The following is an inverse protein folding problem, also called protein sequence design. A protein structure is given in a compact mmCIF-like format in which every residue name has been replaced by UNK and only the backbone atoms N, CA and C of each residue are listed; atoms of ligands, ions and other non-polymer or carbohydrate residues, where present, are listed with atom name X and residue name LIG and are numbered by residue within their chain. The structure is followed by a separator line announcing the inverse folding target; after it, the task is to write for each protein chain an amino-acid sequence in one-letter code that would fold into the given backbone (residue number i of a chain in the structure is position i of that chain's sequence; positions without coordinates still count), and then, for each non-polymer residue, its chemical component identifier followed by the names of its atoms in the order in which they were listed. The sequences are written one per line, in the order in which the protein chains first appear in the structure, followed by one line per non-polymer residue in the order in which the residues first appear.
data_IF_344325241775
#
_entry.id   IF_344325241775
#
_cell.length_a   1.000
_cell.length_b   1.000
_cell.length_c   1.000
_cell.angle_alpha   90.00
_cell.angle_beta   90.00
_cell.angle_gamma   90.00
#
_symmetry.space_group_name_H-M   'P 1'
#
loop_
_entity.id
_entity.type
_entity.pdbx_description
1 polymer ?
#
# COMPACT_ATOMS: atom_id res chain seq x y z
N UNK A 1 28.40 0.42 -33.20
CA UNK A 1 27.96 -0.58 -32.26
C UNK A 1 28.32 -0.10 -30.32
N UNK A 2 27.31 0.87 -29.84
CA UNK A 2 27.17 1.28 -28.34
C UNK A 2 26.99 0.63 -27.70
N UNK A 3 27.76 -0.29 -26.83
CA UNK A 3 27.76 -1.74 -26.59
C UNK A 3 25.95 -0.76 -24.77
N UNK A 4 25.14 -1.62 -24.99
CA UNK A 4 23.97 -1.81 -24.42
C UNK A 4 24.40 -1.88 -23.31
N UNK A 5 24.51 -0.89 -22.17
CA UNK A 5 24.87 -0.75 -20.99
C UNK A 5 23.75 -1.52 -20.25
N UNK A 6 24.51 -3.03 -19.21
CA UNK A 6 23.71 -4.13 -18.78
C UNK A 6 22.81 -3.43 -17.87
N UNK A 7 21.98 -3.08 -17.28
CA UNK A 7 20.92 -3.00 -16.50
C UNK A 7 20.93 -3.76 -15.35
N UNK A 8 21.42 -3.09 -14.87
CA UNK A 8 21.24 -4.09 -13.16
C UNK A 8 20.62 -3.96 -12.40
N UNK A 9 19.89 -5.11 -12.02
CA UNK A 9 18.36 -5.14 -11.05
C UNK A 9 18.82 -3.87 -9.75
N UNK A 10 17.57 -3.26 -9.06
CA UNK A 10 17.81 -2.25 -7.95
C UNK A 10 16.61 -2.97 -7.07
N UNK A 11 17.61 -2.65 -5.66
CA UNK A 11 16.88 -3.24 -4.66
C UNK A 11 16.83 -1.70 -3.55
N UNK A 12 15.70 -0.95 -3.53
CA UNK A 12 15.29 -0.26 -2.47
C UNK A 12 15.19 -0.41 -1.09
N UNK A 13 16.01 -0.52 -0.49
CA UNK A 13 15.67 -1.07 1.04
C UNK A 13 15.33 0.46 1.99
N UNK A 14 13.69 -0.17 2.27
CA UNK A 14 13.70 1.03 3.85
C UNK A 14 13.81 0.50 5.02
N UNK A 15 14.75 1.20 5.51
CA UNK A 15 15.50 0.77 7.13
C UNK A 15 14.74 1.80 8.22
N UNK A 16 15.21 1.01 9.36
CA UNK A 16 14.55 1.55 10.66
C UNK A 16 14.13 0.98 11.47
N UNK A 17 14.20 1.33 13.13
CA UNK A 17 13.22 0.28 13.48
C UNK A 17 11.88 0.51 13.72
N UNK A 18 10.98 -0.60 14.22
CA UNK A 18 9.92 -0.42 14.60
C UNK A 18 9.01 0.92 14.35
N UNK A 19 7.74 1.30 14.06
CA UNK A 19 7.35 2.60 14.82
C UNK A 19 7.94 4.04 13.96
N UNK A 20 8.89 3.39 12.92
CA UNK A 20 10.12 4.58 12.52
C UNK A 20 8.94 5.02 10.59
N UNK A 21 7.82 4.16 10.17
CA UNK A 21 7.02 4.41 9.52
C UNK A 21 7.19 3.85 7.92
N UNK A 22 8.83 2.48 8.03
CA UNK A 22 8.61 1.55 6.71
C UNK A 22 7.84 1.50 6.00
N UNK A 23 6.71 0.90 6.60
CA UNK A 23 5.81 0.29 5.64
C UNK A 23 5.24 1.11 4.79
N UNK A 24 4.24 2.31 5.41
CA UNK A 24 3.96 3.71 5.08
C UNK A 24 5.07 4.02 3.87
N UNK A 25 6.36 4.74 4.07
CA UNK A 25 7.04 5.03 3.29
C UNK A 25 7.35 4.45 2.31
N UNK A 26 8.00 2.73 2.55
CA UNK A 26 8.27 2.08 1.24
C UNK A 26 6.80 1.80 0.44
N UNK A 27 5.60 1.52 0.48
CA UNK A 27 4.00 1.62 -0.18
C UNK A 27 4.30 2.94 -0.82
N UNK A 28 4.19 3.88 -0.45
CA UNK A 28 4.45 5.49 -1.12
C UNK A 28 5.23 5.62 -2.18
N UNK A 29 6.72 5.39 -1.70
CA UNK A 29 7.69 5.52 -2.56
C UNK A 29 7.60 4.47 -3.90
N UNK A 30 7.18 3.57 -3.52
CA UNK A 30 7.14 2.36 -4.96
C UNK A 30 5.89 2.98 -5.67
N UNK A 31 4.84 3.22 -5.21
CA UNK A 31 3.88 4.31 -5.78
C UNK A 31 4.17 5.23 -6.99
N UNK A 32 4.66 6.17 -6.46
CA UNK A 32 5.87 7.17 -6.96
C UNK A 32 6.67 6.74 -8.12
N UNK A 33 7.33 6.05 -7.90
CA UNK A 33 8.46 4.69 -8.70
C UNK A 33 7.65 3.76 -10.12
N UNK A 34 6.44 3.92 -9.54
CA UNK A 34 5.50 2.94 -10.31
C UNK A 34 6.32 1.31 -10.45
N UNK A 35 7.06 1.09 -8.94
CA UNK A 35 7.64 -0.19 -8.99
C UNK A 35 6.95 -1.57 -7.87
N UNK A 36 7.52 -2.76 -7.76
CA UNK A 36 6.80 -3.26 -7.00
C UNK A 36 7.48 -3.13 -5.40
N UNK A 37 6.64 -3.44 -4.33
CA UNK A 37 6.76 -3.24 -2.94
C UNK A 37 6.86 -4.42 -2.57
N UNK A 38 7.51 -4.77 -1.71
CA UNK A 38 7.12 -5.91 0.01
C UNK A 38 7.78 -5.33 1.39
N UNK A 39 6.78 -5.73 2.18
CA UNK A 39 7.21 -5.68 3.54
C UNK A 39 8.09 -7.11 4.22
N UNK A 40 9.02 -6.74 4.53
CA UNK A 40 10.04 -8.04 5.08
C UNK A 40 9.49 -8.41 6.04
N UNK A 41 8.28 -7.61 7.17
CA UNK A 41 7.92 -8.26 7.95
C UNK A 41 7.00 -9.13 7.76
N UNK A 42 6.01 -9.58 6.75
CA UNK A 42 5.50 -10.87 5.65
C UNK A 42 6.24 -12.33 5.72
N UNK A 43 7.93 -12.21 5.40
CA UNK A 43 8.62 -12.94 5.34
C UNK A 43 8.86 -13.40 6.80
N UNK A 44 8.66 -13.31 7.66
CA UNK A 44 8.88 -13.49 8.76
C UNK A 44 9.07 -15.19 9.12
N UNK A 45 9.70 -15.98 9.18
CA UNK A 45 9.26 -17.78 9.79
C UNK A 45 7.94 -17.61 11.04
N UNK A 46 7.44 -18.74 10.65
CA UNK A 46 6.80 -18.84 12.25
C UNK A 46 7.45 -18.63 13.50
N UNK A 47 8.56 -19.48 13.72
CA UNK A 47 9.46 -19.45 14.71
C UNK A 47 9.84 -17.87 15.22
N UNK A 48 10.30 -17.38 14.38
CA UNK A 48 10.54 -15.55 14.61
C UNK A 48 9.16 -14.92 14.97
N UNK A 49 8.12 -15.07 14.19
CA UNK A 49 6.47 -13.99 14.44
C UNK A 49 6.18 -15.06 16.49
N UNK A 50 6.73 -16.58 16.41
CA UNK A 50 6.44 -17.09 17.90
C UNK A 50 7.08 -15.94 19.17
N UNK A 51 7.97 -16.22 18.42
CA UNK A 51 9.15 -15.33 19.49
C UNK A 51 9.15 -14.19 19.61
N UNK A 52 8.74 -13.46 18.47
CA UNK A 52 8.52 -12.22 19.12
C UNK A 52 6.73 -11.44 19.83
N UNK A 53 5.85 -12.65 19.48
CA UNK A 53 4.52 -12.37 20.41
C UNK A 53 4.88 -13.08 21.91
N UNK A 54 5.88 -14.31 22.06
CA UNK A 54 6.60 -14.27 23.54
C UNK A 54 7.16 -13.19 23.96
N UNK A 55 7.21 -12.38 23.57
CA UNK A 55 7.91 -10.62 23.76
C UNK A 55 9.39 -10.79 23.95
N UNK A 56 10.11 -12.07 23.15
CA UNK A 56 11.36 -12.26 23.79
C UNK A 56 11.92 -11.79 21.78
N UNK A 57 12.90 -11.00 22.26
CA UNK A 57 13.70 -10.43 21.32
C UNK A 57 14.42 -11.10 19.76
N UNK A 58 14.33 -11.27 18.97
CA UNK A 58 15.26 -11.87 17.72
C UNK A 58 16.61 -11.63 18.14
N UNK A 59 17.09 -12.96 17.82
CA UNK A 59 18.90 -12.60 17.18
C UNK A 59 19.15 -12.65 15.99
N UNK A 60 20.44 -12.43 15.99
CA UNK A 60 21.31 -13.03 14.97
C UNK A 60 20.96 -14.03 14.27
N UNK A 61 21.00 -15.42 14.33
CA UNK A 61 20.66 -17.09 13.92
C UNK A 61 19.22 -16.66 13.37
N UNK A 62 18.49 -15.86 13.92
CA UNK A 62 16.81 -15.83 14.05
C UNK A 62 16.58 -14.72 12.69
N UNK A 63 17.49 -13.71 12.58
CA UNK A 63 17.39 -12.98 11.23
C UNK A 63 18.10 -13.26 10.44
N UNK A 64 19.31 -13.92 10.10
CA UNK A 64 19.91 -14.40 8.71
C UNK A 64 19.15 -15.20 8.14
N UNK A 65 18.49 -15.82 8.30
CA UNK A 65 17.57 -16.53 7.29
C UNK A 65 16.65 -15.79 6.57
N UNK A 66 15.60 -15.24 7.70
CA UNK A 66 14.62 -14.22 7.39
C UNK A 66 15.38 -12.80 6.27
N UNK A 67 16.31 -12.58 6.18
CA UNK A 67 16.87 -11.43 5.52
C UNK A 67 17.35 -12.03 4.08
N UNK A 68 17.93 -13.59 4.22
CA UNK A 68 18.13 -13.88 2.91
C UNK A 68 16.63 -14.63 2.48
N UNK A 69 15.94 -14.44 3.23
CA UNK A 69 14.41 -15.75 2.47
C UNK A 69 14.02 -13.85 1.86
N UNK A 70 13.70 -12.51 2.23
CA UNK A 70 13.80 -10.99 1.54
C UNK A 70 14.30 -10.67 0.54
N UNK A 71 15.86 -11.10 0.71
CA UNK A 71 16.91 -10.69 -0.67
C UNK A 71 16.35 -11.64 -1.77
N UNK A 72 15.97 -13.05 -1.65
CA UNK A 72 15.70 -14.01 -2.38
C UNK A 72 14.37 -13.57 -3.30
N UNK A 73 13.44 -13.59 -1.97
CA UNK A 73 12.18 -12.84 -3.12
C UNK A 73 12.19 -11.44 -3.74
N UNK A 74 12.83 -10.33 -3.20
CA UNK A 74 13.09 -9.24 -4.38
C UNK A 74 13.54 -9.72 -5.32
N UNK A 75 14.81 -10.40 -5.57
CA UNK A 75 15.45 -10.74 -6.39
C UNK A 75 14.78 -11.69 -7.38
N UNK A 76 13.45 -12.15 -7.05
CA UNK A 76 12.94 -13.41 -8.07
C UNK A 76 11.53 -12.28 -8.97
N UNK A 77 11.08 -11.25 -8.05
CA UNK A 77 10.33 -10.28 -8.83
C UNK A 77 11.19 -9.60 -9.91
N UNK A 78 12.34 -9.02 -9.32
CA UNK A 78 13.18 -8.36 -10.43
C UNK A 78 13.57 -8.67 -11.73
N UNK A 79 14.45 -10.32 -11.63
CA UNK A 79 14.31 -11.66 -12.52
C UNK A 79 13.13 -11.66 -13.61
N UNK A 80 11.82 -11.37 -13.03
CA UNK A 80 11.31 -12.01 -13.74
C UNK A 80 10.11 -10.91 -14.56
N UNK A 81 9.90 -10.37 -15.78
CA UNK A 81 9.65 -9.33 -15.90
C UNK A 81 8.46 -9.74 -16.84
N UNK A 82 7.78 -10.77 -16.86
CA UNK A 82 6.81 -10.66 -17.42
C UNK A 82 5.03 -10.28 -17.26
N UNK A 83 5.34 -9.20 -16.30
CA UNK A 83 4.43 -8.51 -15.77
C UNK A 83 4.79 -6.94 -16.38
N UNK A 84 5.32 -6.69 -17.37
CA UNK A 84 5.57 -5.15 -17.68
C UNK A 84 4.79 -5.27 -19.18
N UNK A 85 3.96 -4.52 -19.28
CA UNK A 85 3.50 -3.66 -20.55
C UNK A 85 5.12 -2.76 -21.24
N UNK A 86 4.39 -2.49 -23.03
CA UNK A 86 5.45 -2.82 -23.50
C UNK A 86 6.17 -1.54 -23.28
N UNK A 87 5.74 -0.72 -22.68
CA UNK A 87 6.88 0.86 -22.26
C UNK A 87 7.57 0.61 -21.16
N UNK A 88 7.95 -0.41 -20.28
CA UNK A 88 8.69 -0.50 -20.01
C UNK A 88 9.90 -0.96 -19.78
N UNK A 89 10.22 -1.69 -21.04
CA UNK A 89 11.46 -2.02 -21.47
C UNK A 89 12.59 -1.34 -21.90
N UNK A 90 12.81 -0.54 -20.96
CA UNK A 90 13.76 0.88 -20.96
C UNK A 90 13.87 0.95 -19.94
N UNK A 91 13.74 0.61 -18.63
CA UNK A 91 14.50 0.83 -17.31
C UNK A 91 14.71 -0.44 -16.45
N UNK A 92 15.77 -0.13 -15.70
CA UNK A 92 16.65 -1.36 -15.25
C UNK A 92 15.50 -2.01 -14.07
N UNK A 93 14.98 -3.08 -13.63
CA UNK A 93 14.20 -3.95 -12.98
C UNK A 93 14.47 -3.02 -11.61
N UNK A 94 13.26 -2.85 -11.24
CA UNK A 94 13.62 -2.12 -9.82
C UNK A 94 12.45 -2.95 -8.28
N UNK A 95 12.44 -2.52 -7.52
CA UNK A 95 11.68 -3.37 -5.95
C UNK A 95 12.12 -2.45 -4.96
N UNK A 96 11.28 -1.95 -4.05
CA UNK A 96 10.95 -1.69 -2.79
C UNK A 96 10.79 -2.24 -1.88
N UNK A 97 11.35 -2.47 -0.31
CA UNK A 97 11.68 -3.45 0.36
C UNK A 97 11.45 -2.88 1.76
N UNK A 98 10.60 -2.86 2.56
CA UNK A 98 10.51 -2.49 3.97
C UNK A 98 11.61 -3.87 4.60
N UNK A 99 12.25 -3.11 5.66
CA UNK A 99 12.82 -4.16 5.92
C UNK A 99 14.00 -4.08 7.86
N UNK A 100 14.01 -4.41 8.61
CA UNK A 100 14.78 -3.44 9.95
C UNK A 100 15.77 -3.99 9.62
N UNK A 101 16.64 -3.96 8.77
CA UNK A 101 18.02 -3.87 8.23
C UNK A 101 18.71 -3.01 9.54
N UNK A 102 18.53 -3.47 10.91
CA UNK A 102 19.23 -2.88 12.01
C UNK A 102 20.82 -2.88 12.47
N UNK A 103 21.65 -3.87 11.84
CA UNK A 103 23.09 -3.96 11.83
C UNK A 103 24.02 -3.77 10.39
N UNK A 104 25.01 -3.38 10.45
CA UNK A 104 25.77 -3.09 9.27
C UNK A 104 25.55 -4.72 8.45
N UNK A 105 25.94 -5.68 9.39
CA UNK A 105 25.97 -7.43 8.42
C UNK A 105 25.06 -7.62 8.28
N UNK A 106 23.21 -6.85 8.69
CA UNK A 106 22.17 -7.55 7.81
C UNK A 106 21.88 -6.71 6.67
N UNK A 107 22.34 -5.44 6.83
CA UNK A 107 22.67 -4.47 5.29
C UNK A 107 23.29 -5.31 4.09
N UNK A 108 24.68 -6.04 4.71
CA UNK A 108 25.94 -7.09 4.04
C UNK A 108 25.09 -8.04 3.32
N UNK A 109 24.20 -8.29 4.31
CA UNK A 109 23.19 -9.98 3.69
C UNK A 109 22.02 -9.43 2.59
N UNK A 110 22.10 -8.07 2.58
CA UNK A 110 20.76 -7.87 1.79
C UNK A 110 21.35 -7.19 0.40
N UNK A 111 22.91 -6.70 0.19
CA UNK A 111 24.03 -6.01 -0.79
C UNK A 111 24.70 -7.43 -1.17
N UNK A 112 23.96 -9.08 -0.76
CA UNK A 112 24.47 -10.33 -1.10
C UNK A 112 25.55 -10.60 -0.58
N UNK A 113 26.39 -10.39 0.31
CA UNK A 113 27.64 -11.16 1.20
C UNK A 113 27.30 -12.27 1.38
N UNK A 114 27.82 -13.22 1.28
CA UNK A 114 28.04 -14.75 1.53
C UNK A 114 28.82 -14.52 2.95
N UNK A 115 27.40 -15.50 4.11
CA UNK A 115 27.78 -15.63 5.46
C UNK A 115 29.11 -16.71 6.02
N UNK A 116 29.82 -17.15 4.62
CA UNK A 116 30.58 -17.96 4.62
C UNK A 116 32.04 -18.08 4.78
N UNK A 117 32.04 -17.73 6.10
CA UNK A 117 33.50 -18.53 7.19
C UNK A 117 34.79 -17.92 6.85
N UNK A 118 35.25 -16.62 6.33
CA UNK A 118 36.18 -16.83 6.22
C UNK A 118 36.85 -15.36 7.45
N UNK A 119 37.20 -15.83 8.24
CA UNK A 119 37.02 -14.19 9.42
C UNK A 119 38.68 -13.64 9.25
N UNK A 120 38.96 -13.76 7.93
CA UNK A 120 40.22 -13.01 7.71
C UNK A 120 39.97 -12.17 6.62
N UNK A 121 40.28 -10.57 6.52
CA UNK A 121 40.41 -9.85 5.46
C UNK A 121 39.28 -9.04 4.81
N UNK A 122 38.88 -8.06 5.50
CA UNK A 122 37.69 -7.24 4.81
C UNK A 122 36.10 -7.27 4.65
N UNK A 123 35.45 -6.22 5.64
CA UNK A 123 34.30 -6.19 5.33
C UNK A 123 33.71 -6.19 4.11
N UNK A 124 33.16 -6.64 3.15
CA UNK A 124 33.08 -6.73 1.96
C UNK A 124 31.80 -5.02 1.82
N UNK A 125 33.03 -4.42 0.81
CA UNK A 125 32.77 -3.22 0.51
C UNK A 125 31.88 -3.18 -0.94
N UNK A 126 31.42 -4.26 -1.45
CA UNK A 126 31.14 -4.54 -2.78
C UNK A 126 30.09 -5.34 -2.46
N UNK A 127 28.76 -5.01 -3.17
CA UNK A 127 27.71 -5.45 -3.72
C UNK A 127 27.80 -6.69 -4.92
N UNK A 128 27.38 -7.66 -4.85
CA UNK A 128 27.26 -8.26 -5.73
C UNK A 128 27.09 -7.84 -7.03
N UNK A 129 28.35 -7.31 -8.01
CA UNK A 129 28.53 -6.46 -9.28
C UNK A 129 26.95 -6.42 -9.91
N UNK A 130 26.19 -7.74 -10.24
CA UNK A 130 25.05 -7.82 -10.90
C UNK A 130 23.88 -7.21 -10.26
N UNK A 131 24.13 -6.56 -8.55
CA UNK A 131 22.54 -6.42 -8.31
C UNK A 131 23.12 -4.50 -7.80
N UNK A 132 22.41 -3.96 -7.91
CA UNK A 132 22.43 -2.49 -7.15
C UNK A 132 21.48 -2.35 -5.58
N UNK A 133 22.08 -1.93 -4.55
CA UNK A 133 21.24 -1.86 -3.21
C UNK A 133 21.71 -0.60 -2.52
N UNK A 134 20.29 0.05 -2.39
CA UNK A 134 20.36 1.01 -1.93
C UNK A 134 19.22 0.95 -0.56
N UNK A 135 19.95 1.74 0.04
CA UNK A 135 19.64 2.34 1.58
C UNK A 135 18.42 3.19 1.85
N UNK A 136 17.04 3.25 2.05
CA UNK A 136 17.20 4.70 3.00
C UNK A 136 16.34 4.31 4.24
N UNK A 137 17.26 5.39 5.28
CA UNK A 137 17.36 5.01 6.46
C UNK A 137 16.68 6.13 7.06
N UNK A 138 15.22 5.62 7.35
CA UNK A 138 14.22 6.71 8.23
C UNK A 138 14.91 6.62 9.50
N UNK A 139 15.70 7.69 10.19
CA UNK A 139 16.17 8.31 11.29
C UNK A 139 15.38 9.14 12.06
N UNK A 140 14.90 8.27 12.94
CA UNK A 140 13.98 8.91 14.34
C UNK A 140 14.41 9.43 15.57
N UNK A 141 14.57 10.01 16.36
CA UNK A 141 14.60 10.09 17.54
C UNK A 141 13.71 8.84 18.36
N UNK A 142 15.05 8.15 19.40
CA UNK A 142 13.78 6.99 19.73
C UNK A 142 12.68 7.38 20.65
N UNK A 143 12.06 9.02 21.69
CA UNK A 143 11.15 9.60 21.55
C UNK A 143 10.27 9.80 21.23
N UNK A 144 10.07 10.14 19.87
CA UNK A 144 9.56 10.62 18.82
C UNK A 144 8.46 8.98 18.19
N UNK A 145 9.61 8.46 18.34
CA UNK A 145 9.26 6.89 17.37
C UNK A 145 7.80 6.23 18.64
N UNK A 146 8.46 6.25 20.33
CA UNK A 146 7.79 5.78 21.29
C UNK A 146 6.44 6.08 21.20
N UNK A 147 6.65 7.67 21.23
CA UNK A 147 4.99 8.49 21.04
C UNK A 147 4.62 8.20 19.56
N UNK A 148 4.29 7.85 18.56
CA UNK A 148 4.26 7.45 17.24
C UNK A 148 3.74 5.82 17.47
N UNK A 149 4.34 5.22 18.27
CA UNK A 149 4.16 3.94 19.13
C UNK A 149 2.79 3.90 19.80
N UNK A 150 2.89 4.56 20.77
CA UNK A 150 2.18 4.70 21.85
C UNK A 150 0.46 5.01 21.36
N UNK A 151 0.34 6.27 19.75
CA UNK A 151 -0.78 6.74 20.05
C UNK A 151 -1.68 5.35 19.00
N UNK A 152 -0.63 4.56 18.20
CA UNK A 152 -1.27 3.49 17.75
C UNK A 152 -2.64 2.37 18.77
N UNK A 153 -3.69 2.52 18.91
CA UNK A 153 -4.66 2.15 19.45
C UNK A 153 -4.52 0.19 18.88
N UNK A 154 -4.49 -0.80 19.25
CA UNK A 154 -4.44 -2.15 19.45
C UNK A 154 -3.01 -2.85 18.52
N UNK A 155 -1.82 -2.05 18.98
CA UNK A 155 -0.76 -2.11 19.07
C UNK A 155 0.09 -2.98 20.68
N UNK A 156 -0.46 -3.36 21.72
CA UNK A 156 -0.07 -3.51 22.91
C UNK A 156 1.20 -4.31 22.99
N UNK A 157 1.95 -4.69 21.94
CA UNK A 157 3.93 -5.35 21.78
C UNK A 157 4.35 -4.26 21.17
N UNK A 158 4.18 -3.11 21.29
CA UNK A 158 5.07 -2.11 20.84
C UNK A 158 6.36 -1.95 21.67
N UNK A 159 6.49 -1.57 23.07
CA UNK A 159 7.02 -0.80 23.56
C UNK A 159 8.54 -1.77 24.11
N UNK A 160 8.67 -2.82 24.55
CA UNK A 160 9.84 -4.04 24.45
C UNK A 160 10.06 -4.06 23.52
N UNK A 161 9.50 -4.17 22.37
CA UNK A 161 9.97 -4.79 20.97
C UNK A 161 11.16 -3.33 20.45
N UNK A 162 10.37 -2.00 20.43
CA UNK A 162 11.35 -1.37 20.20
C UNK A 162 12.43 -0.83 21.10
N UNK A 163 12.65 -1.15 22.49
CA UNK A 163 13.97 -0.97 22.92
C UNK A 163 15.27 -1.95 22.90
N UNK A 164 14.40 -3.28 22.58
CA UNK A 164 15.63 -4.18 21.89
C UNK A 164 16.16 -4.21 20.48
N UNK A 165 14.75 -3.34 19.42
CA UNK A 165 15.54 -2.56 18.23
C UNK A 165 16.30 -1.76 18.45
N UNK A 166 16.24 -0.60 19.27
CA UNK A 166 17.08 0.49 19.72
C UNK A 166 18.33 -0.01 19.88
N UNK A 167 18.16 -1.05 20.75
CA UNK A 167 19.59 -1.54 21.73
C UNK A 167 20.47 -2.36 20.27
N UNK A 168 19.71 -3.00 19.60
CA UNK A 168 20.32 -3.71 18.14
C UNK A 168 21.16 -2.30 17.29
N UNK A 169 20.26 -1.53 17.04
CA UNK A 169 20.67 -0.61 15.43
C UNK A 169 22.21 0.14 15.83
N UNK A 170 22.73 -0.71 14.68
CA UNK A 170 24.18 -0.08 14.81
C UNK A 170 23.34 1.09 13.25
N UNK A 171 23.38 2.35 13.63
CA UNK A 171 22.82 3.43 12.92
C UNK A 171 24.18 3.37 11.42
N UNK A 172 23.17 3.16 10.13
CA UNK A 172 23.87 3.71 9.09
C UNK A 172 25.32 4.50 8.51
N UNK A 173 26.28 4.33 8.58
CA UNK A 173 27.37 5.20 8.16
C UNK A 173 27.68 5.39 7.15
N UNK A 174 26.96 6.27 5.98
CA UNK A 174 27.51 6.39 4.48
C UNK A 174 29.21 6.82 4.25
N UNK A 175 29.49 6.97 5.14
CA UNK A 175 31.34 7.27 4.71
C UNK A 175 32.10 5.88 4.51
N UNK A 176 31.48 5.07 5.43
CA UNK A 176 32.29 3.70 5.58
C UNK A 176 31.42 2.76 4.92
N UNK A 177 30.24 2.63 4.58
CA UNK A 177 29.07 1.71 3.71
C UNK A 177 28.71 2.16 2.25
N UNK A 178 28.89 3.41 2.12
CA UNK A 178 28.58 3.90 0.32
C UNK A 178 29.73 2.63 -0.41
N UNK A 179 29.04 2.47 -1.85
CA UNK A 179 30.14 2.16 -3.00
C UNK A 179 29.74 2.56 -4.04
N UNK A 180 29.88 2.17 -5.30
CA UNK A 180 29.46 2.58 -6.62
C UNK A 180 28.07 1.57 -6.70
N UNK A 181 27.84 0.89 -5.94
CA UNK A 181 26.24 -0.06 -6.19
C UNK A 181 25.65 -0.03 -5.03
N UNK A 182 26.15 0.80 -4.00
CA UNK A 182 25.17 0.57 -2.80
C UNK A 182 25.28 2.15 -2.33
N UNK A 183 24.60 2.91 -2.08
CA UNK A 183 24.04 4.43 -1.75
C UNK A 183 23.23 3.99 -0.54
N UNK A 184 23.24 4.85 0.65
CA UNK A 184 22.94 4.82 2.58
C UNK A 184 22.65 6.62 2.33
N UNK A 185 20.81 6.73 1.91
CA UNK A 185 20.16 7.68 2.13
C UNK A 185 19.76 8.08 3.40
N UNK A 186 19.84 9.06 4.24
CA UNK A 186 19.58 8.89 5.72
C UNK A 186 18.14 10.15 5.38
N UNK A 187 17.07 9.90 5.80
CA UNK A 187 15.88 10.36 5.93
C UNK A 187 15.66 11.30 7.09
N UNK A 188 15.47 12.13 7.91
CA UNK A 188 15.31 12.49 9.24
C UNK A 188 13.41 12.37 9.47
N UNK A 189 13.21 12.08 10.53
CA UNK A 189 11.64 11.75 10.68
C UNK A 189 11.24 13.01 11.06
N UNK A 190 12.41 14.41 11.83
CA UNK A 190 11.69 15.67 12.00
C UNK A 190 12.13 16.47 11.06
N UNK A 191 12.16 17.52 10.80
CA UNK A 191 11.99 18.78 9.74
C UNK A 191 13.48 19.70 10.37
N UNK A 192 13.93 20.32 9.53
CA UNK A 192 15.19 20.59 9.84
C UNK A 192 15.40 21.83 11.51
N UNK A 193 14.36 22.16 11.26
CA UNK A 193 13.97 23.24 12.61
C UNK A 193 13.85 22.44 13.87
N UNK A 194 13.79 21.16 14.06
CA UNK A 194 13.56 19.97 15.13
C UNK A 194 12.04 20.32 15.96
N UNK A 195 11.51 20.79 15.43
CA UNK A 195 10.28 21.10 16.18
C UNK A 195 8.86 20.31 15.58
N UNK A 196 9.03 19.66 14.47
CA UNK A 196 7.76 19.06 14.00
C UNK A 196 8.23 18.04 13.23
N UNK A 197 7.14 16.44 13.66
CA UNK A 197 7.47 15.53 12.60
C UNK A 197 7.02 16.08 11.02
N UNK A 198 7.79 15.19 9.95
CA UNK A 198 7.78 15.39 9.20
C UNK A 198 6.55 14.75 8.29
N UNK A 199 5.76 15.10 7.44
CA UNK A 199 4.81 14.29 6.46
C UNK A 199 5.17 13.17 6.05
N UNK A 200 4.55 12.35 5.25
CA UNK A 200 4.94 10.79 4.83
C UNK A 200 5.54 11.16 3.40
N UNK A 201 4.45 12.60 2.95
CA UNK A 201 4.67 12.61 1.46
C UNK A 201 6.32 13.95 1.81
N UNK A 202 6.38 14.59 2.81
CA UNK A 202 7.52 15.36 2.95
C UNK A 202 8.77 14.31 2.65
N UNK A 203 9.10 13.23 3.09
CA UNK A 203 9.89 12.30 3.61
C UNK A 203 10.10 11.87 2.51
N UNK A 204 9.33 11.36 1.17
CA UNK A 204 9.17 10.48 0.41
C UNK A 204 9.67 11.46 -0.83
N UNK A 205 9.32 12.79 -1.10
CA UNK A 205 10.23 14.03 -1.92
C UNK A 205 11.37 14.28 -1.41
N UNK A 206 12.03 14.33 -0.19
CA UNK A 206 13.38 14.41 0.33
C UNK A 206 13.97 13.24 -0.47
N UNK A 207 13.11 11.46 -0.53
CA UNK A 207 14.24 10.47 -0.90
C UNK A 207 14.63 10.59 -1.70
N UNK A 208 13.33 10.51 -2.93
CA UNK A 208 13.17 11.05 -4.66
C UNK A 208 14.24 12.09 -4.65
N UNK A 209 14.44 12.66 -4.77
CA UNK A 209 15.74 13.95 -4.34
C UNK A 209 16.69 13.45 -4.36
N UNK A 210 17.12 13.12 -2.96
CA UNK A 210 17.93 12.60 -2.80
C UNK A 210 18.59 11.44 -3.12
N UNK A 211 18.05 10.55 -4.02
CA UNK A 211 17.77 9.39 -4.37
C UNK A 211 18.59 9.63 -6.18
N UNK A 212 17.99 10.72 -6.49
CA UNK A 212 18.34 10.96 -7.81
C UNK A 212 19.56 11.70 -8.06
N UNK A 213 20.15 12.08 -6.50
CA UNK A 213 21.24 13.25 -6.52
C UNK A 213 22.47 12.13 -6.65
N UNK A 214 22.03 10.76 -5.84
CA UNK A 214 23.17 9.92 -5.28
C UNK A 214 23.21 9.01 -6.00
N UNK A 215 22.18 8.18 -6.64
CA UNK A 215 22.56 7.50 -7.52
C UNK A 215 22.25 7.70 -9.12
N UNK A 216 22.12 6.50 -9.91
CA UNK A 216 22.24 6.13 -11.35
C UNK A 216 20.55 6.04 -11.19
N UNK A 217 19.94 5.83 -10.46
CA UNK A 217 18.35 5.12 -10.67
C UNK A 217 17.87 5.59 -11.71
N UNK A 218 17.14 5.06 -12.43
CA UNK A 218 16.05 5.20 -13.86
C UNK A 218 14.84 6.10 -12.94
N UNK A 219 14.88 7.47 -13.29
CA UNK A 219 13.68 8.19 -12.64
C UNK A 219 13.67 9.19 -13.80
N UNK A 220 12.21 9.14 -14.18
CA UNK A 220 11.75 10.17 -15.46
C UNK A 220 11.44 11.78 -14.80
N UNK A 221 11.50 12.89 -15.15
CA UNK A 221 11.54 14.27 -14.56
C UNK A 221 9.96 14.04 -13.37
N UNK A 222 8.67 13.46 -14.46
CA UNK A 222 7.98 13.45 -13.87
C UNK A 222 7.51 12.53 -12.37
N UNK A 223 8.27 12.02 -11.93
CA UNK A 223 8.42 11.33 -10.70
C UNK A 223 8.86 12.34 -9.83
N UNK A 224 9.98 13.03 -10.03
CA UNK A 224 10.98 14.20 -9.35
C UNK A 224 9.60 15.31 -8.65
N UNK A 225 9.28 15.64 -9.46
CA UNK A 225 8.00 16.89 -9.42
C UNK A 225 6.69 16.20 -8.56
N UNK A 226 6.24 17.02 -8.06
CA UNK A 226 4.98 16.50 -7.44
C UNK A 226 4.15 16.13 -8.69
N UNK A 227 3.73 14.99 -9.00
CA UNK A 227 2.26 14.23 -9.51
C UNK A 227 1.25 14.53 -8.22
N UNK A 228 1.18 16.23 -8.49
CA UNK A 228 0.04 16.50 -7.71
C UNK A 228 -1.02 15.26 -7.82
N UNK A 229 -1.09 15.10 -6.18
CA UNK A 229 -2.86 14.10 -5.56
C UNK A 229 -3.43 14.64 -6.81
N UNK A 230 -4.36 13.67 -7.49
CA UNK A 230 -5.34 13.93 -7.95
C UNK A 230 -6.20 14.53 -7.60
N UNK A 231 -6.68 16.00 -7.64
CA UNK A 231 -7.34 16.73 -7.23
C UNK A 231 -8.06 17.02 -7.94
N UNK A 232 -9.35 16.88 -7.00
CA UNK A 232 -10.54 16.77 -7.27
C UNK A 232 -10.61 18.37 -8.22
N UNK A 233 -11.22 18.71 -9.27
CA UNK A 233 -11.95 19.77 -9.96
C UNK A 233 -12.76 20.48 -8.61
N UNK A 234 -12.61 22.24 -9.26
CA UNK A 234 -13.64 22.40 -8.78
C UNK A 234 -15.40 22.18 -9.01
N UNK A 235 -16.00 22.38 -8.06
CA UNK A 235 -17.31 21.99 -8.70
C UNK A 235 -18.28 22.85 -9.24
N UNK A 236 -17.80 24.18 -9.51
CA UNK A 236 -17.98 24.88 -10.25
C UNK A 236 -17.70 24.60 -12.12
N UNK A 237 -19.44 24.44 -12.03
CA UNK A 237 -20.14 24.39 -13.81
C UNK A 237 -19.44 23.24 -14.21
N UNK A 238 -19.04 21.88 -13.38
CA UNK A 238 -18.99 20.69 -13.32
C UNK A 238 -20.06 19.52 -14.00
N UNK A 239 -21.33 20.17 -13.76
CA UNK A 239 -22.89 20.01 -15.01
C UNK A 239 -22.89 20.76 -15.88
N UNK A 240 -22.50 21.99 -16.23
CA UNK A 240 -22.75 22.64 -17.40
C UNK A 240 -21.20 22.25 -18.45
N UNK A 241 -20.26 21.16 -18.30
CA UNK A 241 -19.19 21.49 -18.88
C UNK A 241 -19.63 20.03 -19.96
N UNK A 242 -18.77 20.02 -20.82
CA UNK A 242 -18.52 18.33 -21.92
C UNK A 242 -18.71 16.85 -20.95
N UNK A 243 -19.70 16.18 -21.22
CA UNK A 243 -19.92 14.94 -20.17
C UNK A 243 -18.64 14.24 -19.89
N UNK A 244 -17.34 14.61 -20.27
CA UNK A 244 -15.97 13.74 -20.29
C UNK A 244 -16.22 14.32 -18.66
N UNK A 245 -16.03 15.81 -18.10
CA UNK A 245 -15.37 15.53 -17.12
C UNK A 245 -16.24 15.35 -15.57
N UNK A 246 -17.35 15.45 -15.69
CA UNK A 246 -18.24 14.76 -14.40
C UNK A 246 -17.83 12.88 -14.87
N UNK A 247 -18.01 12.41 -15.89
CA UNK A 247 -17.36 11.43 -15.78
C UNK A 247 -16.13 10.93 -15.11
N UNK A 248 -15.02 11.51 -14.96
CA UNK A 248 -13.55 11.54 -15.00
C UNK A 248 -13.50 11.95 -13.21
N UNK A 249 -14.44 12.73 -12.68
CA UNK A 249 -14.59 12.65 -11.29
C UNK A 249 -15.34 11.57 -10.84
N UNK A 250 -16.27 11.08 -11.55
CA UNK A 250 -16.83 10.18 -10.81
C UNK A 250 -16.11 8.92 -10.92
N UNK A 251 -15.01 8.38 -11.78
CA UNK A 251 -14.22 7.68 -11.90
C UNK A 251 -12.67 7.56 -11.23
N UNK A 252 -13.00 9.14 -10.17
CA UNK A 252 -12.04 9.13 -9.00
C UNK A 252 -12.65 8.36 -8.04
N UNK A 253 -13.62 8.70 -7.69
CA UNK A 253 -14.40 8.39 -6.46
C UNK A 253 -15.07 7.08 -6.65
N UNK A 254 -15.24 6.46 -7.32
CA UNK A 254 -16.17 5.16 -7.77
C UNK A 254 -15.38 4.16 -8.64
N UNK A 255 -15.61 2.99 -8.79
CA UNK A 255 -14.65 2.40 -9.76
C UNK A 255 -15.78 2.44 -10.83
N UNK A 256 -15.44 2.38 -12.12
CA UNK A 256 -15.99 2.52 -13.38
C UNK A 256 -17.15 1.64 -13.75
N UNK A 257 -18.22 1.88 -14.02
CA UNK A 257 -19.00 0.79 -14.34
C UNK A 257 -20.26 1.15 -15.15
N UNK A 258 -20.72 0.38 -16.28
CA UNK A 258 -22.12 0.88 -17.15
C UNK A 258 -23.43 1.39 -16.36
N UNK A 259 -23.18 1.22 -15.26
CA UNK A 259 -24.44 2.01 -14.43
C UNK A 259 -24.28 3.34 -14.17
N UNK A 260 -22.84 3.61 -13.80
CA UNK A 260 -22.74 4.55 -14.10
C UNK A 260 -22.75 6.03 -14.86
N UNK A 261 -22.14 5.49 -16.36
CA UNK A 261 -22.00 5.83 -17.55
C UNK A 261 -23.51 6.03 -17.94
N UNK A 262 -24.46 5.18 -18.01
CA UNK A 262 -25.88 4.73 -18.74
C UNK A 262 -26.82 5.16 -17.61
N UNK A 263 -26.76 5.27 -16.56
CA UNK A 263 -27.70 6.07 -15.91
C UNK A 263 -27.26 7.04 -14.18
N UNK A 264 -26.26 6.48 -13.52
CA UNK A 264 -26.11 7.63 -12.74
C UNK A 264 -25.52 8.92 -13.70
N UNK A 265 -24.59 9.41 -14.46
CA UNK A 265 -24.36 10.55 -14.98
C UNK A 265 -25.80 11.17 -15.43
N UNK A 266 -26.20 10.58 -16.82
CA UNK A 266 -27.97 11.64 -17.25
C UNK A 266 -28.56 11.49 -15.74
N UNK A 267 -29.15 10.93 -15.12
CA UNK A 267 -30.00 11.67 -14.33
C UNK A 267 -29.43 12.27 -13.13
N UNK A 268 -27.96 12.66 -13.04
CA UNK A 268 -27.04 13.48 -12.01
C UNK A 268 -27.00 14.60 -12.22
N UNK A 269 -26.71 14.81 -13.74
CA UNK A 269 -26.78 15.93 -14.99
C UNK A 269 -28.85 16.67 -15.03
N UNK A 270 -29.71 16.12 -15.08
CA UNK A 270 -30.74 16.02 -15.04
C UNK A 270 -31.19 16.94 -14.00
N UNK A 271 -31.18 16.62 -12.64
CA UNK A 271 -31.33 17.23 -11.41
C UNK A 271 -30.60 17.63 -10.74
N UNK A 272 -29.34 18.15 -11.14
CA UNK A 272 -28.53 19.29 -10.40
C UNK A 272 -28.86 20.28 -11.32
N UNK A 273 -29.03 20.48 -12.37
CA UNK A 273 -29.10 22.17 -13.21
C UNK A 273 -29.97 22.93 -12.22
N UNK A 274 -30.97 23.09 -11.29
CA UNK A 274 -31.06 23.53 -10.63
C UNK A 274 -30.50 24.03 -8.97
N UNK A 275 -29.67 22.92 -8.32
CA UNK A 275 -29.14 23.57 -7.49
C UNK A 275 -27.93 23.71 -7.70
N UNK A 276 -27.08 24.04 -6.11
CA UNK A 276 -25.56 23.85 -6.25
C UNK A 276 -25.36 23.03 -5.89
N UNK A 277 -23.63 22.23 -5.96
CA UNK A 277 -23.45 21.56 -4.75
C UNK A 277 -22.36 22.09 -4.07
N UNK A 278 -22.06 22.39 -2.40
CA UNK A 278 -21.64 23.07 -2.34
C UNK A 278 -20.05 22.45 -1.83
N UNK A 279 -20.12 20.70 -1.87
CA UNK A 279 -19.09 19.74 -1.65
C UNK A 279 -19.35 18.76 -2.23
N UNK A 280 -18.13 17.83 -2.27
CA UNK A 280 -18.35 16.64 -2.98
C UNK A 280 -18.59 15.39 -1.99
N UNK A 281 -18.90 15.96 -0.65
CA UNK A 281 -19.71 14.79 0.26
C UNK A 281 -20.97 15.09 -0.05
N UNK A 282 -21.42 16.31 -0.97
CA UNK A 282 -22.96 16.80 -1.06
C UNK A 282 -23.25 16.00 -2.46
N UNK A 283 -22.67 15.76 -3.18
CA UNK A 283 -21.89 15.52 -4.21
C UNK A 283 -22.17 13.34 -4.32
N UNK A 284 -21.30 12.85 -3.29
CA UNK A 284 -21.50 11.64 -3.15
C UNK A 284 -22.87 11.11 -2.67
N UNK A 285 -23.29 11.88 -1.74
CA UNK A 285 -25.05 11.97 -1.17
C UNK A 285 -25.57 11.82 -2.02
N UNK A 286 -25.92 12.92 -2.85
CA UNK A 286 -26.89 12.65 -4.55
C UNK A 286 -26.61 11.35 -4.93
N UNK A 287 -25.18 10.95 -5.21
CA UNK A 287 -25.25 9.49 -5.71
C UNK A 287 -25.61 8.35 -5.17
N UNK A 288 -25.32 8.27 -3.91
CA UNK A 288 -26.28 7.75 -2.81
C UNK A 288 -27.76 7.27 -2.81
N UNK A 289 -28.52 8.95 -2.67
CA UNK A 289 -30.18 8.80 -3.57
C UNK A 289 -30.49 8.18 -4.57
N UNK A 290 -29.54 8.70 -5.50
CA UNK A 290 -29.67 7.95 -7.08
C UNK A 290 -29.83 6.70 -7.20
N UNK A 291 -28.69 6.21 -6.51
CA UNK A 291 -28.62 4.47 -6.87
C UNK A 291 -29.24 3.55 -5.65
N UNK A 292 -29.80 4.37 -4.84
CA UNK A 292 -30.69 3.75 -3.77
C UNK A 292 -32.49 3.76 -4.23
N UNK A 293 -32.91 5.04 -5.10
CA UNK A 293 -33.91 5.65 -5.64
C UNK A 293 -34.66 5.38 -6.99
N UNK A 294 -33.40 5.43 -7.88
CA UNK A 294 -33.54 5.22 -9.13
C UNK A 294 -33.00 4.19 -10.10
N UNK A 295 -32.15 3.30 -9.11
CA UNK A 295 -31.47 2.07 -9.79
C UNK A 295 -32.36 0.99 -9.51
N UNK A 296 -32.80 -0.05 -10.70
CA UNK A 296 -33.38 -1.36 -10.27
C UNK A 296 -32.12 -2.51 -9.91
N UNK A 297 -31.88 -3.84 -9.47
CA UNK A 297 -31.56 -4.62 -8.79
C UNK A 297 -30.63 -4.67 -9.43
N UNK A 298 -30.61 -4.89 -11.22
CA UNK A 298 -29.33 -5.50 -11.83
C UNK A 298 -28.25 -4.26 -11.51
N UNK A 299 -29.18 -3.40 -11.94
CA UNK A 299 -27.83 -2.10 -12.07
C UNK A 299 -27.25 -1.55 -10.86
N UNK A 300 -28.29 -1.98 -9.47
CA UNK A 300 -27.50 -1.78 -8.31
C UNK A 300 -26.64 -3.01 -7.90
N UNK A 301 -26.75 -4.16 -8.13
CA UNK A 301 -25.42 -5.56 -8.71
C UNK A 301 -24.61 -4.76 -9.22
N UNK A 302 -24.77 -4.12 -10.96
CA UNK A 302 -23.21 -3.84 -11.66
C UNK A 302 -22.89 -2.91 -10.70
N UNK A 303 -23.16 -2.31 -10.38
CA UNK A 303 -22.74 -1.07 -9.24
C UNK A 303 -21.36 -1.35 -8.58
N UNK A 304 -22.49 -2.07 -6.85
CA UNK A 304 -21.53 -2.87 -6.34
C UNK A 304 -20.40 -3.46 -6.94
N UNK A 305 -20.63 -4.30 -7.59
CA UNK A 305 -20.04 -6.08 -8.52
C UNK A 305 -18.54 -5.07 -9.36
N UNK A 306 -18.62 -3.83 -9.93
CA UNK A 306 -17.46 -3.25 -10.43
C UNK A 306 -16.74 -3.05 -9.09
N UNK A 307 -16.60 -2.84 -8.19
CA UNK A 307 -15.87 -2.92 -6.77
C UNK A 307 -14.85 -4.01 -6.80
N UNK A 308 -13.42 -4.24 -6.84
CA UNK A 308 -13.06 -5.34 -7.14
C UNK A 308 -13.10 -5.92 -5.64
N UNK A 309 -12.36 -7.30 -5.82
CA UNK A 309 -12.55 -8.14 -4.14
C UNK A 309 -11.82 -7.88 -3.34
N UNK A 310 -12.34 -7.68 -2.19
CA UNK A 310 -11.21 -7.98 -1.37
C UNK A 310 -10.21 -9.03 -0.87
N UNK A 311 -8.88 -8.46 -1.21
CA UNK A 311 -7.70 -9.65 -1.22
C UNK A 311 -7.40 -9.71 -2.51
N UNK A 312 -8.43 -8.99 -3.52
CA UNK A 312 -7.19 -9.42 -5.19
C UNK A 312 -5.81 -8.85 -5.23
N UNK A 313 -5.13 -8.66 -5.94
CA UNK A 313 -3.66 -8.47 -6.37
C UNK A 313 -3.54 -8.06 -7.82
N UNK A 314 -4.79 -8.00 -8.60
CA UNK A 314 -4.24 -8.53 -10.09
C UNK A 314 -5.26 -7.46 -10.23
N UNK A 315 -5.40 -6.58 -11.58
CA UNK A 315 -5.89 -5.57 -12.45
C UNK A 315 -6.92 -4.37 -11.94
N UNK A 316 -6.39 -4.18 -10.30
CA UNK A 316 -7.06 -3.43 -9.71
C UNK A 316 -6.58 -1.83 -10.11
N UNK A 317 -7.72 -1.20 -9.90
CA UNK A 317 -7.19 0.58 -9.72
C UNK A 317 -6.10 1.05 -8.87
N UNK A 318 -5.54 1.94 -9.01
CA UNK A 318 -4.43 2.47 -7.84
C UNK A 318 -4.99 2.85 -6.70
N UNK A 319 -6.16 2.89 -6.74
CA UNK A 319 -7.17 3.61 -5.75
C UNK A 319 -7.58 2.31 -4.92
N UNK A 320 -7.83 1.63 -5.67
CA UNK A 320 -8.16 0.36 -4.99
C UNK A 320 -7.01 -0.52 -4.23
N UNK A 321 -5.90 -0.85 -5.33
CA UNK A 321 -4.89 -0.92 -4.18
C UNK A 321 -4.38 -0.39 -3.12
N UNK A 322 -4.24 1.10 -3.06
CA UNK A 322 -4.18 1.33 -1.89
C UNK A 322 -5.23 1.41 -0.99
N UNK A 323 -6.28 1.05 -0.93
CA UNK A 323 -7.52 0.59 0.23
C UNK A 323 -7.19 -0.55 0.73
N UNK A 324 -7.17 -1.62 -0.29
CA UNK A 324 -6.92 -2.69 0.50
C UNK A 324 -5.85 -3.43 1.21
N UNK A 325 -4.61 -2.13 1.32
CA UNK A 325 -3.18 -2.49 1.90
C UNK A 325 -2.47 -3.41 1.09
N UNK A 326 -1.02 -3.33 1.55
CA UNK A 326 -0.18 -4.13 0.88
C UNK A 326 0.33 -5.47 1.37
N UNK A 327 -0.37 -5.66 2.31
CA UNK A 327 -0.12 -7.13 3.33
C UNK A 327 -0.07 -8.49 2.56
N UNK A 328 0.69 -8.71 2.55
CA UNK A 328 0.63 -9.97 1.54
C UNK A 328 1.20 -11.30 1.91
N UNK A 329 0.18 -11.42 3.16
CA UNK A 329 -0.15 -12.86 4.07
C UNK A 329 -0.57 -13.80 3.36
N UNK A 330 -0.01 -14.63 2.60
CA UNK A 330 -0.53 -15.40 1.53
C UNK A 330 -1.55 -16.61 2.34
N UNK A 331 -1.34 -16.81 3.54
CA UNK A 331 -2.37 -17.75 4.18
C UNK A 331 -3.78 -16.50 4.48
N UNK A 332 -3.50 -15.35 4.40
CA UNK A 332 -4.38 -14.25 4.94
C UNK A 332 -4.91 -14.21 3.38
N UNK A 333 -4.55 -14.22 2.30
CA UNK A 333 -5.19 -14.21 0.78
C UNK A 333 -5.64 -15.44 0.30
N UNK A 334 -5.26 -16.00 0.49
CA UNK A 334 -5.88 -17.67 0.18
C UNK A 334 -7.32 -18.03 1.34
N UNK A 335 -7.20 -16.97 2.63
CA UNK A 335 -8.28 -17.56 3.20
C UNK A 335 -9.26 -16.22 2.60
N UNK A 336 -8.94 -15.01 2.26
CA UNK A 336 -10.45 -13.95 1.87
C UNK A 336 -10.82 -14.41 0.29
N UNK A 337 -9.62 -15.48 -0.55
CA UNK A 337 -10.64 -16.19 -1.68
C UNK A 337 -11.44 -17.11 -1.84
N UNK A 338 -11.25 -17.94 -0.38
CA UNK A 338 -12.13 -19.13 0.22
C UNK A 338 -13.12 -18.31 0.50
N UNK A 339 -13.43 -16.97 1.58
CA UNK A 339 -14.34 -16.62 1.90
C UNK A 339 -15.23 -15.57 1.10
N UNK A 340 -14.22 -15.13 0.24
CA UNK A 340 -14.86 -14.50 -1.17
C UNK A 340 -16.14 -15.53 -1.80
N UNK A 341 -15.88 -16.62 -1.85
CA UNK A 341 -16.13 -17.70 -2.71
C UNK A 341 -17.27 -18.17 -1.76
N UNK A 342 -17.36 -18.65 -0.77
CA UNK A 342 -18.40 -18.70 0.13
C UNK A 342 -19.34 -17.67 0.33
N UNK A 343 -19.10 -16.44 0.59
CA UNK A 343 -19.60 -15.38 -0.08
C UNK A 343 -20.78 -15.02 -1.06
N UNK A 344 -20.37 -14.90 -2.08
CA UNK A 344 -20.67 -15.19 -3.22
C UNK A 344 -22.07 -16.38 -4.05
N UNK A 345 -21.51 -17.41 -3.02
CA UNK A 345 -22.11 -18.81 -3.22
C UNK A 345 -23.49 -18.54 -2.10
N UNK A 346 -23.64 -18.13 -0.52
CA UNK A 346 -24.35 -17.14 0.16
C UNK A 346 -25.49 -16.69 -0.40
N UNK A 347 -25.07 -15.29 -1.37
CA UNK A 347 -25.64 -13.75 -1.63
C UNK A 347 -25.57 -13.94 -3.38
N UNK A 348 -25.78 -14.68 -4.09
CA UNK A 348 -25.89 -14.84 -5.18
C UNK A 348 -25.77 -13.50 -6.01
N UNK A 349 -24.77 -13.21 -6.83
CA UNK A 349 -24.85 -12.27 -7.56
C UNK A 349 -24.18 -10.76 -7.00
N UNK A 350 -23.84 -11.16 -5.50
CA UNK A 350 -23.30 -9.89 -4.72
C UNK A 350 -21.92 -10.49 -4.65
N UNK A 351 -21.38 -8.89 -4.34
CA UNK A 351 -19.25 -8.91 -4.01
C UNK A 351 -19.44 -8.39 -3.11
N UNK A 352 -18.49 -9.01 -1.62
CA UNK A 352 -18.10 -8.96 -0.83
C UNK A 352 -17.29 -7.47 -0.98
N UNK A 353 -18.07 -6.26 -0.67
CA UNK A 353 -17.37 -4.59 -0.29
C UNK A 353 -17.52 -4.43 1.05
N UNK A 354 -16.49 -3.70 1.59
CA UNK A 354 -16.58 -3.36 2.91
C UNK A 354 -15.21 -2.36 3.22
N UNK A 355 -15.80 -1.11 3.68
CA UNK A 355 -15.11 -0.39 3.81
C UNK A 355 -14.14 -0.11 5.32
N UNK A 356 -12.52 -0.70 4.44
CA UNK A 356 -11.61 -1.06 5.47
C UNK A 356 -11.48 -0.19 6.52
N UNK A 357 -11.11 1.44 6.23
CA UNK A 357 -10.82 2.32 7.04
C UNK A 357 -9.52 2.07 8.00
N UNK A 358 -8.77 1.55 7.64
CA UNK A 358 -7.20 0.79 8.13
C UNK A 358 -7.31 -0.33 8.83
N UNK A 359 -8.11 -1.08 8.64
CA UNK A 359 -8.68 -2.06 9.23
C UNK A 359 -7.53 -2.93 8.39
N UNK A 360 -6.78 -3.92 8.77
CA UNK A 360 -5.70 -5.17 8.32
C UNK A 360 -6.75 -6.22 7.72
N UNK A 361 -6.01 -6.77 6.44
CA UNK A 361 -6.56 -7.80 5.96
C UNK A 361 -7.49 -8.63 6.72
N UNK A 362 -6.74 -9.63 7.81
CA UNK A 362 -6.56 -10.03 9.16
C UNK A 362 -7.65 -9.78 9.24
N UNK A 363 -8.37 -8.94 10.08
CA UNK A 363 -9.17 -8.44 10.73
C UNK A 363 -10.28 -8.23 9.69
N UNK A 364 -10.70 -7.87 8.27
CA UNK A 364 -11.21 -8.20 7.72
C UNK A 364 -11.77 -9.41 6.94
N UNK A 365 -11.03 -10.60 7.56
CA UNK A 365 -11.03 -12.08 7.58
C UNK A 365 -12.16 -12.34 8.73
N UNK A 366 -11.70 -11.60 10.20
CA UNK A 366 -12.29 -12.37 11.05
C UNK A 366 -14.19 -11.80 10.74
N UNK A 367 -14.06 -10.51 10.10
CA UNK A 367 -15.38 -10.11 10.16
C UNK A 367 -16.36 -11.03 8.68
N UNK A 368 -15.77 -11.13 8.26
CA UNK A 368 -16.13 -12.26 7.12
C UNK A 368 -16.91 -13.55 7.66
N UNK A 369 -15.42 -14.11 8.51
CA UNK A 369 -16.10 -14.92 9.38
C UNK A 369 -17.04 -14.79 10.30
N UNK A 370 -17.43 -13.98 10.67
CA UNK A 370 -18.41 -14.01 11.90
C UNK A 370 -19.67 -13.40 11.08
N UNK A 371 -19.87 -13.50 9.61
CA UNK A 371 -20.99 -13.05 9.00
C UNK A 371 -21.39 -14.57 8.36
N UNK A 372 -20.34 -15.45 8.00
CA UNK A 372 -20.38 -16.82 7.08
C UNK A 372 -20.82 -17.81 8.10
N UNK A 373 -19.98 -18.10 9.25
CA UNK A 373 -19.81 -18.94 9.82
C UNK A 373 -20.26 -19.03 11.33
N UNK A 374 -20.45 -18.21 11.78
CA UNK A 374 -20.91 -17.90 13.55
C UNK A 374 -22.44 -18.03 13.57
N UNK A 375 -23.36 -18.30 12.77
CA UNK A 375 -25.10 -18.48 12.75
C UNK A 375 -25.44 -18.83 11.59
N UNK A 376 -25.23 -19.96 10.79
CA UNK A 376 -25.57 -20.85 10.11
C UNK A 376 -25.47 -22.24 10.60
N UNK A 377 -25.96 -22.87 11.63
CA UNK A 377 -26.04 -24.17 12.30
C UNK A 377 -27.01 -25.19 11.44
N UNK A 378 -28.30 -23.64 11.72
CA UNK A 378 -30.16 -23.61 11.46
C UNK A 378 -30.67 -22.86 9.93
N UNK A 379 -29.85 -22.37 9.52
CA UNK A 379 -30.32 -20.61 8.65
C UNK A 379 -30.42 -21.05 7.74
N UNK A 380 -31.38 -21.18 6.79
CA UNK A 380 -32.30 -21.41 5.45
C UNK A 380 -31.47 -20.85 4.28
N UNK A 381 -31.25 -21.56 3.52
CA UNK A 381 -30.83 -20.72 2.25
C UNK A 381 -31.14 -19.47 2.17
N UNK A 382 -30.41 -18.10 1.67
CA UNK A 382 -31.06 -17.13 0.97
C UNK A 382 -30.84 -17.43 -0.38
N UNK A 383 -32.14 -16.68 -0.35
CA UNK A 383 -32.67 -16.96 -1.75
C UNK A 383 -32.29 -15.61 -2.86
N UNK A 384 -32.22 -15.55 -3.90
CA UNK A 384 -31.77 -13.87 -4.57
C UNK A 384 -33.11 -13.63 -4.47
N UNK A 385 -33.16 -11.94 -4.44
CA UNK A 385 -33.70 -10.58 -4.01
C UNK A 385 -34.65 -11.48 -2.69
N UNK A 386 -34.60 -12.58 -1.92
CA UNK A 386 -34.86 -12.14 -0.13
C UNK A 386 -34.65 -11.09 0.56
N UNK A 387 -35.33 -10.65 1.59
CA UNK A 387 -35.03 -10.02 2.63
C UNK A 387 -33.74 -9.63 3.14
N UNK A 388 -33.01 -10.92 3.47
CA UNK A 388 -31.56 -10.88 4.11
C UNK A 388 -30.98 -10.48 2.65
N UNK A 389 -31.22 -10.64 1.35
CA UNK A 389 -30.43 -10.12 0.10
C UNK A 389 -30.68 -8.81 -0.12
N UNK A 390 -31.43 -8.53 0.42
CA UNK A 390 -31.54 -7.12 -0.23
C UNK A 390 -31.26 -5.88 0.80
N UNK A 391 -31.24 -6.80 2.40
CA UNK A 391 -30.17 -5.74 3.61
C UNK A 391 -28.88 -5.79 2.84
N UNK A 392 -27.97 -7.33 2.80
CA UNK A 392 -26.53 -7.00 2.18
C UNK A 392 -26.16 -6.81 1.31
N UNK A 393 -26.85 -6.34 0.23
CA UNK A 393 -26.73 -5.38 -1.37
C UNK A 393 -27.26 -3.80 -0.60
N UNK A 394 -27.93 -3.39 0.22
CA UNK A 394 -27.86 -2.38 0.90
C UNK A 394 -26.88 -1.86 1.52
N UNK A 395 -25.79 -2.49 2.36
CA UNK A 395 -25.23 -2.17 3.17
C UNK A 395 -23.68 -2.59 2.58
N UNK A 396 -23.53 -3.29 1.15
CA UNK A 396 -22.42 -3.48 0.66
C UNK A 396 -22.28 -2.39 -0.47
N UNK A 397 -23.59 -1.36 -0.71
CA UNK A 397 -23.60 0.24 -1.65
C UNK A 397 -23.47 0.90 -0.59
N UNK A 398 -24.05 0.89 0.26
CA UNK A 398 -23.40 1.72 1.49
C UNK A 398 -22.01 2.01 1.86
N UNK A 399 -21.29 0.70 1.99
CA UNK A 399 -19.80 0.95 1.87
C UNK A 399 -18.86 1.55 0.67
N UNK A 400 -19.50 1.37 -0.47
CA UNK A 400 -18.92 1.96 -1.63
C UNK A 400 -19.12 3.65 -1.36
N UNK A 401 -20.09 4.05 -0.93
CA UNK A 401 -20.04 5.36 -0.94
C UNK A 401 -19.20 5.84 0.46
N UNK A 402 -19.22 5.08 1.33
CA UNK A 402 -18.22 5.28 2.37
C UNK A 402 -16.77 5.26 1.80
N UNK A 403 -16.48 4.76 1.38
CA UNK A 403 -15.04 4.38 0.30
C UNK A 403 -14.81 5.83 -0.38
N UNK A 404 -16.16 6.32 -1.47
CA UNK A 404 -16.01 7.22 -1.97
C UNK A 404 -15.85 8.21 -1.27
N UNK A 405 -16.19 8.73 0.16
CA UNK A 405 -15.67 9.88 1.22
C UNK A 405 -15.14 9.70 1.58
N UNK A 406 -13.75 8.44 2.09
CA UNK A 406 -12.83 8.33 2.61
C UNK A 406 -12.17 8.72 1.29
N UNK A 407 -12.09 9.08 -0.30
CA UNK A 407 -11.16 8.89 -0.99
C UNK A 407 -11.38 10.51 -1.53
N UNK A 408 -12.51 11.27 -1.74
CA UNK A 408 -13.02 12.90 -1.63
C UNK A 408 -11.97 13.54 -0.70
N UNK A 409 -12.01 12.80 0.83
CA UNK A 409 -11.15 13.56 1.81
C UNK A 409 -9.61 13.40 1.41
N UNK A 410 -9.24 12.50 1.23
CA UNK A 410 -8.04 12.39 0.99
C UNK A 410 -7.10 12.97 0.06
N UNK A 411 -7.85 13.32 -1.42
CA UNK A 411 -8.21 13.95 -2.21
C UNK A 411 -7.87 15.63 -2.24
N UNK A 412 -8.93 16.36 -1.41
CA UNK A 412 -9.41 17.43 -0.59
C UNK A 412 -8.02 18.15 0.10
N UNK A 413 -7.74 17.25 0.89
CA UNK A 413 -6.82 17.65 2.20
C UNK A 413 -5.38 17.42 1.67
N UNK A 414 -5.04 17.97 0.81
CA UNK A 414 -3.45 18.37 0.48
C UNK A 414 -3.45 19.61 0.10
N UNK A 415 -4.68 19.95 -0.27
CA UNK A 415 -4.69 21.37 -0.57
C UNK A 415 -4.59 22.71 0.30
N UNK A 416 -4.72 22.49 1.82
CA UNK A 416 -4.71 23.38 2.95
C UNK A 416 -3.60 22.69 4.28
N UNK A 417 -2.76 22.52 4.07
CA UNK A 417 -1.84 22.59 5.32
C UNK A 417 -0.41 23.01 4.72
#
# INVERSE_FOLDING_TARGET
MTASAVEHPILLVVAGVSGSGKSAFGSELAKRLNIPFIDGDDLHPTSNIEKMKSGMPLDDLDREPWLNAIRIEALKIVKHPSLSSDQARSQSPAIVIACSALKRKYRDILRGSSSSGSETVGLSRTASPDVQVHFIYLQGDPELIKQRLEKRKNHFMGSNLLGSQLDTLEEPDPQQENSDHSKIITIPLLSPAGCQPKSLEEMVDEALQELSKTTRFPMAPAQLTHQSSVELPSLDGLFNTEPDQLRDVLALLFEVSDSIENKLIPILREQTKENSLDSYSGLIDRCEEIVGNHFGIDEQVNFLGSHPRIGEVRGLSKLSSNEQGNQSDQGVLDRLKELNMLYEELYPGLRYVTYVNGRSRAEIVKEMEALLIEDKSTSPKIHFQDQEWHNELKRGISDVFRIAKSRSKSMIGVSSS
#
